data_IF_393652453222
#
_entry.id   IF_393652453222
#
_cell.length_a   1.000
_cell.length_b   1.000
_cell.length_c   1.000
_cell.angle_alpha   90.00
_cell.angle_beta   90.00
_cell.angle_gamma   90.00
#
_symmetry.space_group_name_H-M   'P 1'
#
loop_
_entity.id
_entity.type
_entity.pdbx_description
1 polymer ?
#
# COMPACT_ATOMS: atom_id res chain seq x y z
N UNK A 1 -21.06 1.68 -36.57
CA UNK A 1 -20.48 0.64 -35.57
C UNK A 1 -19.03 1.27 -36.19
N UNK A 2 -18.43 1.37 -35.48
CA UNK A 2 -16.71 2.09 -35.66
C UNK A 2 -16.12 0.66 -36.23
N UNK A 3 -15.52 0.75 -37.37
CA UNK A 3 -14.76 -0.21 -38.02
C UNK A 3 -13.30 -0.59 -36.90
N UNK A 4 -12.85 -1.88 -37.10
CA UNK A 4 -11.50 -2.02 -36.29
C UNK A 4 -10.38 -1.22 -36.95
N UNK A 5 -10.39 -1.11 -38.54
CA UNK A 5 -9.33 -0.07 -38.56
C UNK A 5 -9.20 1.26 -38.53
N UNK A 6 -10.59 2.17 -38.51
CA UNK A 6 -10.21 3.28 -37.81
C UNK A 6 -9.81 3.41 -36.73
N UNK A 7 -10.54 2.53 -35.56
CA UNK A 7 -9.78 2.28 -33.91
C UNK A 7 -8.45 2.23 -34.59
N UNK A 8 -7.80 1.17 -35.13
CA UNK A 8 -6.76 1.12 -35.24
C UNK A 8 -6.26 2.48 -35.55
N UNK A 9 -6.07 2.88 -36.88
CA UNK A 9 -5.37 4.39 -37.65
C UNK A 9 -5.60 5.20 -36.84
N UNK A 10 -6.93 5.48 -35.53
CA UNK A 10 -7.13 6.49 -34.91
C UNK A 10 -5.64 6.31 -33.58
N UNK A 11 -6.16 5.28 -32.89
CA UNK A 11 -4.29 4.71 -32.03
C UNK A 11 -3.13 5.39 -32.72
N UNK A 12 -2.72 4.58 -33.59
CA UNK A 12 -1.47 4.89 -34.17
C UNK A 12 -1.72 6.42 -34.74
N UNK A 13 -2.69 7.43 -34.65
CA UNK A 13 -1.84 8.74 -35.46
C UNK A 13 -2.20 9.42 -33.98
N UNK A 14 -2.16 8.87 -32.82
CA UNK A 14 -2.78 9.47 -31.41
C UNK A 14 -1.15 9.53 -30.84
N UNK A 15 -0.75 7.72 -30.84
CA UNK A 15 0.70 7.54 -30.66
C UNK A 15 1.78 8.18 -31.32
N UNK A 16 1.46 8.35 -32.53
CA UNK A 16 2.09 9.27 -33.33
C UNK A 16 2.69 10.59 -32.70
N UNK A 17 1.48 11.51 -32.91
CA UNK A 17 1.26 12.59 -32.28
C UNK A 17 1.83 12.92 -30.81
N UNK A 18 1.82 11.81 -30.00
CA UNK A 18 2.51 11.82 -28.56
C UNK A 18 3.82 11.93 -28.17
N UNK A 19 4.33 10.74 -29.28
CA UNK A 19 5.59 10.50 -29.82
C UNK A 19 5.99 11.39 -29.82
N UNK A 20 5.84 12.56 -31.08
CA UNK A 20 6.45 13.85 -31.55
C UNK A 20 6.17 14.73 -30.71
N UNK A 21 5.30 15.07 -30.04
CA UNK A 21 5.42 15.68 -28.46
C UNK A 21 6.47 15.90 -27.67
N UNK A 22 6.18 14.28 -27.56
CA UNK A 22 7.41 14.06 -26.33
C UNK A 22 9.00 14.49 -27.17
N UNK A 23 9.26 14.37 -28.22
CA UNK A 23 10.40 14.34 -28.78
C UNK A 23 10.82 15.73 -28.46
N UNK A 24 10.06 16.40 -28.82
CA UNK A 24 9.92 18.33 -29.12
C UNK A 24 10.17 18.83 -27.37
N UNK A 25 9.00 18.55 -26.75
CA UNK A 25 9.12 19.28 -25.01
C UNK A 25 10.31 18.52 -24.30
N UNK A 26 10.87 19.40 -23.82
CA UNK A 26 12.18 19.62 -23.10
C UNK A 26 11.44 19.11 -21.67
N UNK A 27 12.90 18.60 -21.41
CA UNK A 27 12.63 17.18 -20.20
C UNK A 27 12.07 18.26 -18.56
N UNK A 28 13.05 19.50 -18.78
CA UNK A 28 12.44 20.67 -17.50
C UNK A 28 10.88 20.82 -17.42
N UNK A 29 10.35 20.97 -18.74
CA UNK A 29 8.91 21.41 -19.02
C UNK A 29 9.25 22.97 -19.62
N UNK A 30 7.95 23.57 -19.97
CA UNK A 30 7.65 25.03 -20.64
C UNK A 30 7.04 25.46 -19.32
N UNK A 31 7.90 26.59 -18.96
CA UNK A 31 7.19 27.42 -18.05
C UNK A 31 6.21 28.78 -18.46
N UNK A 32 4.66 28.05 -18.21
CA UNK A 32 3.48 29.00 -18.65
C UNK A 32 3.23 30.22 -18.09
N UNK A 33 3.53 30.03 -16.95
CA UNK A 33 3.43 31.30 -15.65
C UNK A 33 4.28 31.09 -14.28
N UNK A 34 4.62 31.74 -13.51
CA UNK A 34 5.68 31.94 -12.58
C UNK A 34 5.87 30.54 -11.50
N UNK A 35 4.57 30.11 -11.32
CA UNK A 35 4.21 28.68 -10.34
C UNK A 35 3.80 27.35 -11.39
N UNK A 36 3.25 27.92 -12.42
CA UNK A 36 3.01 26.78 -13.13
C UNK A 36 3.68 26.13 -14.73
N UNK A 37 3.97 24.63 -14.49
CA UNK A 37 4.59 23.92 -15.88
C UNK A 37 4.35 23.16 -16.46
N UNK A 38 4.15 23.47 -17.73
CA UNK A 38 3.63 22.21 -18.67
C UNK A 38 4.63 20.96 -18.70
N UNK A 39 4.69 19.95 -18.32
CA UNK A 39 5.28 18.84 -18.69
C UNK A 39 4.86 18.04 -19.54
N UNK A 40 5.52 17.03 -20.35
CA UNK A 40 5.29 15.82 -21.06
C UNK A 40 6.09 14.96 -20.68
N UNK A 41 5.44 13.83 -20.80
CA UNK A 41 6.54 12.42 -20.50
C UNK A 41 7.48 12.56 -21.30
N UNK A 42 8.61 11.71 -21.26
CA UNK A 42 9.52 11.55 -22.47
C UNK A 42 9.33 9.94 -22.82
N UNK A 43 10.12 9.65 -24.26
CA UNK A 43 9.98 8.24 -24.69
C UNK A 43 10.59 7.48 -23.59
N UNK A 44 11.38 7.76 -22.71
CA UNK A 44 12.27 7.10 -21.82
C UNK A 44 11.27 6.45 -20.68
N UNK A 45 10.03 7.46 -20.45
CA UNK A 45 8.93 7.05 -19.52
C UNK A 45 7.86 6.54 -20.04
N UNK A 46 7.98 6.50 -22.13
CA UNK A 46 6.90 5.50 -22.35
C UNK A 46 7.40 4.26 -22.77
N UNK A 47 8.69 3.94 -22.57
CA UNK A 47 9.24 2.33 -22.79
C UNK A 47 8.94 1.79 -21.57
N UNK A 48 8.74 0.73 -21.72
CA UNK A 48 8.78 -0.35 -20.25
C UNK A 48 10.65 -0.63 -19.78
N UNK A 49 9.93 0.20 -19.10
CA UNK A 49 11.69 0.13 -18.12
C UNK A 49 11.65 -1.66 -17.57
N UNK A 50 12.30 -2.02 -17.71
CA UNK A 50 12.31 -3.64 -16.83
C UNK A 50 12.44 -3.16 -15.51
N UNK A 51 12.52 -2.17 -15.02
CA UNK A 51 12.10 -1.79 -13.64
C UNK A 51 10.57 -1.52 -13.75
N UNK A 52 9.92 -2.44 -14.13
CA UNK A 52 8.96 -2.70 -12.95
C UNK A 52 9.54 -2.84 -11.89
N UNK A 53 10.38 -2.09 -11.74
CA UNK A 53 9.99 -2.20 -9.55
C UNK A 53 9.07 -1.66 -9.48
N UNK A 54 7.96 -3.22 -8.96
CA UNK A 54 6.50 -2.65 -7.51
C UNK A 54 6.42 -1.58 -7.20
N UNK A 55 8.10 -0.89 -7.55
CA UNK A 55 8.07 0.17 -5.84
C UNK A 55 7.93 1.85 -5.85
N UNK A 56 8.01 2.03 -7.60
CA UNK A 56 8.17 3.59 -7.88
C UNK A 56 6.10 3.87 -8.37
N UNK A 57 5.56 3.22 -7.46
CA UNK A 57 4.00 3.56 -7.52
C UNK A 57 3.85 3.82 -5.46
N UNK A 58 3.36 5.15 -5.21
CA UNK A 58 3.54 4.69 -3.82
C UNK A 58 2.29 4.21 -3.44
N UNK A 59 1.62 4.07 -3.97
CA UNK A 59 0.31 3.15 -3.28
C UNK A 59 0.26 1.65 -3.41
N UNK A 60 1.92 1.15 -3.90
CA UNK A 60 2.66 -0.14 -3.57
C UNK A 60 3.82 -0.21 -3.36
N UNK A 61 4.41 1.18 -2.60
CA UNK A 61 5.33 0.69 -2.08
C UNK A 61 5.64 -0.42 -0.81
N UNK A 62 6.72 -1.03 -0.87
CA UNK A 62 6.69 -2.12 0.58
C UNK A 62 7.01 -1.31 2.03
N UNK A 63 6.81 -2.06 2.71
CA UNK A 63 6.73 -1.81 4.30
C UNK A 63 8.16 -0.99 4.28
N UNK A 64 9.67 -1.61 4.02
CA UNK A 64 10.34 -1.23 4.05
C UNK A 64 11.02 0.27 3.37
N UNK A 65 10.14 0.08 2.38
CA UNK A 65 10.76 1.48 1.35
C UNK A 65 9.58 1.94 2.22
N UNK A 66 8.33 2.59 2.90
CA UNK A 66 7.50 3.40 3.47
C UNK A 66 8.52 4.09 4.37
N UNK A 67 9.36 2.96 5.25
CA UNK A 67 10.04 2.93 6.19
C UNK A 67 11.25 3.73 6.16
N UNK A 68 11.87 3.43 4.65
CA UNK A 68 12.99 4.56 4.31
C UNK A 68 12.59 6.29 3.93
N UNK A 69 11.29 6.19 3.30
CA UNK A 69 10.62 7.39 2.54
C UNK A 69 10.22 8.26 4.59
N UNK A 70 9.84 7.52 5.37
CA UNK A 70 9.68 8.27 6.81
C UNK A 70 10.67 7.82 7.55
N UNK A 71 11.99 7.73 7.54
CA UNK A 71 12.89 7.28 8.11
C UNK A 71 13.85 8.46 7.47
N UNK A 72 13.72 9.64 7.98
CA UNK A 72 14.44 10.73 7.95
C UNK A 72 15.38 10.26 9.05
N UNK A 73 16.88 10.47 9.10
CA UNK A 73 17.86 9.78 9.44
C UNK A 73 18.32 11.88 9.91
N UNK A 74 17.33 11.75 11.09
CA UNK A 74 17.28 13.08 11.61
C UNK A 74 18.70 13.44 12.32
N UNK A 75 20.05 13.93 11.84
CA UNK A 75 21.35 14.19 12.57
C UNK A 75 20.41 15.23 13.60
N UNK A 76 20.42 14.85 14.76
CA UNK A 76 19.97 15.66 16.04
C UNK A 76 20.48 16.72 16.08
N UNK A 77 21.96 16.96 15.92
CA UNK A 77 23.01 17.58 15.97
C UNK A 77 23.03 19.11 14.28
N UNK A 78 22.42 18.72 13.84
CA UNK A 78 22.05 19.67 12.30
C UNK A 78 21.09 20.31 12.31
N UNK A 79 19.80 20.26 13.20
CA UNK A 79 18.97 21.02 13.42
C UNK A 79 18.98 22.12 14.37
N UNK A 80 19.37 23.04 14.14
CA UNK A 80 19.42 24.70 14.72
C UNK A 80 18.41 24.70 15.02
N UNK A 81 16.74 24.59 14.39
CA UNK A 81 15.72 24.95 14.83
C UNK A 81 15.32 23.99 15.65
N UNK A 82 14.53 24.65 17.00
CA UNK A 82 13.96 23.93 17.84
C UNK A 82 12.59 23.19 17.75
N UNK A 83 12.25 24.19 16.75
CA UNK A 83 11.08 23.72 16.35
C UNK A 83 10.53 22.03 15.33
N UNK A 84 11.53 22.19 14.17
CA UNK A 84 12.38 21.26 13.09
C UNK A 84 12.38 20.03 14.46
N UNK A 85 12.95 20.17 14.73
CA UNK A 85 13.29 18.89 16.31
C UNK A 85 12.49 18.21 16.65
N UNK A 86 11.61 19.18 17.31
CA UNK A 86 10.19 18.75 18.10
C UNK A 86 9.14 18.03 16.60
N UNK A 87 9.01 18.85 15.64
CA UNK A 87 8.51 17.67 14.54
C UNK A 87 8.77 16.08 14.36
N UNK A 88 10.25 16.20 14.04
CA UNK A 88 10.99 15.33 13.78
C UNK A 88 10.69 14.15 14.95
N UNK A 89 11.30 14.54 15.91
CA UNK A 89 11.30 13.73 17.54
C UNK A 89 9.76 13.11 17.27
N UNK A 90 8.56 14.29 17.03
CA UNK A 90 7.18 13.36 16.97
C UNK A 90 7.05 12.60 15.84
N UNK A 91 7.42 13.34 14.70
CA UNK A 91 7.19 11.87 13.51
C UNK A 91 7.95 10.94 13.95
N UNK A 92 9.26 10.47 14.64
CA UNK A 92 9.78 9.67 15.06
C UNK A 92 8.84 8.75 16.03
N UNK A 93 8.39 9.48 16.81
CA UNK A 93 7.36 8.80 18.07
C UNK A 93 6.52 7.95 17.26
N UNK A 94 5.34 8.31 16.21
CA UNK A 94 4.76 7.99 15.80
C UNK A 94 4.93 6.69 14.42
N UNK A 95 5.98 7.03 14.17
CA UNK A 95 6.32 5.92 13.61
C UNK A 95 6.51 4.40 14.34
N UNK A 96 7.05 4.37 15.39
CA UNK A 96 7.20 2.91 15.93
C UNK A 96 5.96 2.55 16.53
N UNK A 97 6.02 1.36 16.56
CA UNK A 97 4.76 0.52 17.41
C UNK A 97 4.52 1.37 18.72
N UNK A 98 3.23 1.35 18.96
CA UNK A 98 2.70 2.12 19.83
C UNK A 98 2.41 1.00 20.77
N UNK A 99 2.35 0.69 22.38
CA UNK A 99 1.53 -0.19 23.11
C UNK A 99 0.48 0.60 23.75
N UNK A 100 -0.52 0.12 24.43
CA UNK A 100 -0.83 0.05 25.53
C UNK A 100 -0.12 0.97 26.80
N UNK A 101 -0.72 1.76 27.42
CA UNK A 101 -0.36 2.65 28.09
C UNK A 101 1.31 2.90 28.03
N UNK A 102 1.60 2.78 27.04
CA UNK A 102 3.36 2.58 26.68
C UNK A 102 4.37 1.70 27.39
N UNK A 103 3.42 0.64 27.63
CA UNK A 103 3.55 -0.31 28.47
C UNK A 103 4.48 -1.92 27.01
N UNK A 104 5.14 -2.10 26.80
CA UNK A 104 5.70 -3.24 26.15
C UNK A 104 5.67 -4.88 26.52
N UNK A 105 5.64 -4.82 28.13
CA UNK A 105 5.59 -5.89 28.61
C UNK A 105 3.96 -6.58 28.20
N UNK A 106 3.08 -6.02 27.58
CA UNK A 106 1.80 -6.17 26.90
C UNK A 106 1.55 -7.11 26.14
N UNK A 107 2.51 -7.67 25.55
CA UNK A 107 2.95 -8.49 24.36
C UNK A 107 3.83 -9.78 24.82
N UNK A 108 4.81 -9.96 26.10
CA UNK A 108 5.22 -10.23 26.78
C UNK A 108 4.45 -11.87 26.61
N UNK A 109 3.36 -12.18 27.28
CA UNK A 109 2.34 -13.12 26.90
C UNK A 109 2.39 -14.02 25.61
N UNK A 110 1.77 -13.01 24.68
CA UNK A 110 1.79 -13.55 23.45
C UNK A 110 2.49 -14.07 22.89
N UNK A 111 3.78 -13.51 23.01
CA UNK A 111 5.16 -14.11 22.72
C UNK A 111 5.64 -15.35 23.40
N UNK A 112 5.78 -15.90 24.95
CA UNK A 112 5.85 -16.57 25.21
C UNK A 112 4.82 -17.69 24.83
N UNK A 113 3.78 -17.53 24.68
CA UNK A 113 2.66 -18.88 24.27
C UNK A 113 3.09 -19.34 22.45
N UNK A 114 3.35 -17.87 21.87
CA UNK A 114 3.90 -18.73 20.30
C UNK A 114 5.33 -19.45 20.53
N UNK A 115 6.04 -18.97 21.51
CA UNK A 115 6.97 -20.20 21.74
C UNK A 115 6.70 -21.31 22.34
N UNK A 116 6.06 -21.49 23.40
CA UNK A 116 5.22 -22.84 23.24
C UNK A 116 4.57 -23.59 22.56
N UNK A 117 3.82 -22.57 21.19
CA UNK A 117 2.97 -23.37 20.42
C UNK A 117 4.04 -24.05 19.04
N UNK A 118 5.42 -23.62 19.21
CA UNK A 118 6.26 -24.19 18.54
C UNK A 118 6.39 -25.95 18.24
N UNK A 119 5.98 -26.10 19.20
CA UNK A 119 5.26 -27.55 19.40
C UNK A 119 4.16 -28.60 18.82
N UNK A 120 3.50 -27.52 19.02
CA UNK A 120 1.92 -28.03 18.74
C UNK A 120 1.31 -26.66 19.26
N UNK A 121 0.24 -26.88 18.19
CA UNK A 121 -1.14 -25.90 18.99
C UNK A 121 -1.30 -24.66 17.61
N UNK A 122 -2.60 -23.90 17.62
CA UNK A 122 -2.62 -23.31 16.88
C UNK A 122 -3.01 -21.84 17.71
N UNK A 123 -2.18 -20.70 17.12
CA UNK A 123 -2.60 -19.13 17.53
C UNK A 123 -3.36 -18.71 16.31
N UNK A 124 -4.40 -17.51 16.48
CA UNK A 124 -4.97 -17.15 15.91
C UNK A 124 -4.44 -15.47 16.11
N UNK A 125 -3.94 -14.94 15.07
CA UNK A 125 -3.30 -13.30 14.95
C UNK A 125 -4.50 -12.45 14.35
N UNK A 126 -5.11 -11.58 14.91
CA UNK A 126 -5.74 -10.90 13.93
C UNK A 126 -5.58 -9.15 14.28
N UNK A 127 -5.20 -8.62 12.84
CA UNK A 127 -4.89 -7.47 13.05
C UNK A 127 -6.32 -6.73 12.07
N UNK A 128 -6.25 -5.49 12.69
CA UNK A 128 -7.51 -4.53 12.32
C UNK A 128 -7.19 -3.05 12.20
N UNK A 129 -7.70 -2.54 11.43
CA UNK A 129 -7.03 -1.18 10.69
C UNK A 129 -7.58 -0.48 9.75
N UNK A 130 -7.37 0.19 9.08
CA UNK A 130 -7.97 0.42 7.95
C UNK A 130 -7.24 -0.06 6.11
N UNK A 131 -7.12 0.89 5.04
CA UNK A 131 -6.65 0.04 4.05
C UNK A 131 -5.65 -0.04 3.91
N UNK A 132 -4.28 -0.06 4.92
CA UNK A 132 -2.92 -0.98 4.92
C UNK A 132 -3.08 -1.95 5.59
N UNK A 133 -3.87 -2.53 5.99
CA UNK A 133 -4.21 -3.68 6.88
C UNK A 133 -5.04 -4.48 5.76
N UNK A 134 -6.16 -3.79 5.10
CA UNK A 134 -6.77 -4.58 3.93
C UNK A 134 -5.90 -4.77 2.60
N UNK A 135 -5.54 -3.87 2.39
CA UNK A 135 -4.52 -4.55 1.51
C UNK A 135 -2.94 -5.35 1.49
N UNK A 136 -3.39 -5.69 2.62
CA UNK A 136 -2.05 -7.02 3.85
C UNK A 136 -0.45 -6.56 3.34
N UNK A 137 -0.32 -5.00 3.11
CA UNK A 137 0.72 -4.60 3.38
C UNK A 137 1.42 -4.51 4.47
N UNK A 138 1.10 -4.71 5.60
CA UNK A 138 1.74 -4.94 7.17
C UNK A 138 1.15 -6.11 7.57
N UNK A 139 -0.13 -6.48 7.22
CA UNK A 139 -0.57 -8.06 7.99
C UNK A 139 0.79 -8.98 7.01
N UNK A 140 0.79 -8.75 6.21
CA UNK A 140 1.37 -10.05 4.83
C UNK A 140 2.73 -9.79 5.38
N UNK A 141 3.48 -8.97 5.70
CA UNK A 141 4.75 -8.63 6.00
C UNK A 141 5.12 -9.31 7.78
N UNK A 142 3.64 -8.89 8.32
CA UNK A 142 4.28 -9.79 10.02
C UNK A 142 3.94 -10.96 10.03
N UNK A 143 3.29 -11.32 9.13
CA UNK A 143 2.37 -12.89 9.42
C UNK A 143 3.75 -13.55 8.48
N UNK A 144 4.69 -12.87 7.41
CA UNK A 144 5.89 -14.01 7.07
C UNK A 144 6.71 -14.00 8.06
N UNK A 145 6.98 -13.09 8.70
CA UNK A 145 8.13 -12.78 9.89
C UNK A 145 7.88 -14.12 10.98
N UNK A 146 6.37 -13.82 11.76
CA UNK A 146 6.12 -14.72 12.37
C UNK A 146 5.93 -16.00 12.26
N UNK A 147 5.53 -16.14 11.02
CA UNK A 147 5.65 -17.41 10.46
C UNK A 147 7.06 -18.26 10.15
N UNK A 148 7.64 -17.95 9.68
CA UNK A 148 9.80 -18.19 9.72
C UNK A 148 10.15 -18.27 11.07
N UNK A 149 9.50 -17.31 11.90
CA UNK A 149 10.09 -17.52 13.16
C UNK A 149 9.10 -18.36 14.11
N UNK A 150 8.27 -18.36 14.22
CA UNK A 150 7.58 -19.33 15.40
C UNK A 150 6.75 -20.25 14.73
N UNK A 151 6.73 -20.44 13.17
CA UNK A 151 6.40 -21.57 12.37
C UNK A 151 4.69 -21.30 12.54
N UNK A 152 4.14 -22.56 11.56
CA UNK A 152 2.67 -21.92 11.28
C UNK A 152 2.58 -21.53 9.72
N UNK A 153 1.45 -21.63 9.26
CA UNK A 153 1.21 -21.80 7.43
C UNK A 153 -0.27 -21.26 7.11
N UNK A 154 -0.51 -20.57 6.46
CA UNK A 154 -1.53 -20.35 5.77
C UNK A 154 -2.44 -18.93 5.84
N UNK A 155 -3.63 -18.15 5.04
CA UNK A 155 -3.30 -16.79 5.21
C UNK A 155 -4.11 -16.61 6.42
N UNK A 156 -4.99 -17.49 7.32
CA UNK A 156 -5.87 -17.36 8.13
C UNK A 156 -6.83 -16.96 7.61
N UNK A 157 -7.78 -15.89 8.54
CA UNK A 157 -9.18 -15.75 8.13
C UNK A 157 -9.58 -14.58 6.86
N UNK A 158 -10.10 -15.14 5.61
CA UNK A 158 -10.41 -14.75 4.63
C UNK A 158 -11.57 -14.61 4.25
N UNK A 159 -11.71 -13.56 3.30
CA UNK A 159 -13.16 -13.14 2.78
C UNK A 159 -13.36 -13.96 1.56
N UNK A 160 -14.96 -14.15 1.93
CA UNK A 160 -15.45 -15.31 1.02
C UNK A 160 -15.17 -14.55 -0.56
N UNK A 161 -14.96 -13.40 -0.80
CA UNK A 161 -14.96 -12.64 -1.92
C UNK A 161 -13.81 -11.56 -1.62
N UNK A 162 -13.22 -10.59 -2.44
CA UNK A 162 -11.95 -9.84 -1.82
C UNK A 162 -12.70 -8.55 -2.56
N UNK A 163 -13.15 -7.59 -1.96
CA UNK A 163 -13.08 -6.30 -2.57
C UNK A 163 -11.80 -5.25 -3.19
N UNK A 164 -10.87 -6.05 -2.05
CA UNK A 164 -9.09 -5.45 -2.60
C UNK A 164 -8.31 -6.75 -2.68
N UNK A 165 -7.55 -7.10 -3.70
CA UNK A 165 -6.78 -8.48 -3.71
C UNK A 165 -6.02 -8.44 -2.86
N UNK A 166 -5.72 -9.41 -2.03
CA UNK A 166 -4.28 -9.06 -1.10
C UNK A 166 -3.67 -10.32 -1.89
N UNK A 167 -1.99 -9.73 -0.77
CA UNK A 167 -0.75 -10.90 -1.48
C UNK A 167 -0.90 -12.27 -1.34
N UNK A 168 -1.76 -12.79 -0.01
CA UNK A 168 -1.57 -13.63 0.93
C UNK A 168 -2.67 -14.99 -0.45
N UNK A 169 -3.39 -14.60 -0.92
CA UNK A 169 -4.19 -15.94 -1.54
C UNK A 169 -4.47 -15.30 -3.41
N UNK A 170 -4.45 -16.72 -3.61
CA UNK A 170 -5.68 -16.24 -5.30
C UNK A 170 -7.13 -16.87 -4.87
N UNK A 171 -8.03 -16.34 -5.14
CA UNK A 171 -8.97 -16.77 -5.14
C UNK A 171 -10.38 -16.22 -6.08
N UNK A 172 -11.23 -17.23 -7.12
CA UNK A 172 -12.27 -16.39 -7.23
C UNK A 172 -13.30 -16.85 -6.81
N UNK A 173 -14.55 -16.00 -7.06
CA UNK A 173 -15.63 -16.25 -6.44
C UNK A 173 -16.69 -16.37 -8.08
N UNK A 174 -17.80 -17.16 -7.27
CA UNK A 174 -18.91 -17.72 -8.50
C UNK A 174 -19.89 -16.40 -8.70
N UNK A 175 -20.61 -16.15 -9.79
CA UNK A 175 -21.88 -15.16 -9.63
C UNK A 175 -22.31 -14.83 -8.81
N UNK A 176 -23.09 -13.63 -8.33
CA UNK A 176 -24.17 -13.48 -7.05
C UNK A 176 -23.50 -13.10 -6.13
N UNK A 177 -22.59 -12.79 -5.58
CA UNK A 177 -21.59 -12.60 -3.78
C UNK A 177 -22.44 -11.21 -3.99
N UNK A 178 -23.03 -10.82 -2.86
CA UNK A 178 -23.25 -9.02 -2.57
C UNK A 178 -22.30 -8.99 -1.54
N UNK A 179 -21.55 -7.50 -1.70
CA UNK A 179 -20.86 -7.06 -0.57
C UNK A 179 -21.64 -5.85 0.39
N UNK A 180 -22.16 -6.31 1.18
CA UNK A 180 -22.34 -5.00 2.64
C UNK A 180 -21.27 -4.67 3.57
N UNK A 181 -20.88 -3.30 3.18
CA UNK A 181 -19.73 -2.75 4.45
C UNK A 181 -20.38 -1.27 4.57
N UNK A 182 -19.30 -1.08 5.63
CA UNK A 182 -20.38 0.23 6.47
C UNK A 182 -19.90 1.11 6.30
N UNK A 183 -18.44 1.49 5.40
CA UNK A 183 -17.73 2.33 4.69
C UNK A 183 -18.27 2.66 2.99
N UNK A 184 -17.92 3.73 2.94
CA UNK A 184 -17.64 3.74 1.30
C UNK A 184 -19.53 3.47 0.65
N UNK A 185 -19.81 3.44 -0.40
CA UNK A 185 -21.30 3.16 -0.86
C UNK A 185 -21.72 2.57 0.30
N UNK A 186 -22.84 2.99 1.53
CA UNK A 186 -23.22 2.15 2.10
C UNK A 186 -24.60 1.99 2.16
N UNK A 187 -25.39 0.71 2.10
CA UNK A 187 -26.71 -0.21 1.64
C UNK A 187 -27.34 0.92 2.56
N UNK A 188 -28.34 1.63 2.70
CA UNK A 188 -29.52 2.84 3.58
C UNK A 188 -30.27 1.73 4.02
N UNK A 189 -30.83 0.68 3.02
CA UNK A 189 -31.84 -0.43 3.88
C UNK A 189 -31.05 -1.04 4.78
N UNK A 190 -30.00 -1.29 5.05
CA UNK A 190 -29.11 -2.03 6.46
C UNK A 190 -29.27 -0.81 7.67
N UNK A 191 -30.35 -1.10 8.40
CA UNK A 191 -30.34 -0.33 9.37
C UNK A 191 -29.27 -1.00 10.67
N UNK A 192 -28.93 -2.14 10.95
CA UNK A 192 -28.02 -2.10 12.01
C UNK A 192 -26.60 -2.26 11.30
N UNK A 193 -25.45 -3.02 12.34
CA UNK A 193 -24.33 -2.53 12.19
C UNK A 193 -23.37 -3.77 12.56
N UNK A 194 -24.12 -5.05 12.63
CA UNK A 194 -24.22 -6.17 12.79
C UNK A 194 -23.25 -7.51 11.33
N UNK A 195 -22.13 -6.01 10.86
CA UNK A 195 -21.58 -7.25 9.45
C UNK A 195 -20.67 -8.47 9.64
N UNK A 196 -20.56 -8.94 11.07
CA UNK A 196 -19.38 -10.03 11.23
C UNK A 196 -18.32 -9.18 11.51
N UNK A 197 -17.25 -10.47 11.93
CA UNK A 197 -16.06 -10.27 11.48
C UNK A 197 -15.44 -11.38 10.18
#
# INVERSE_FOLDING_TARGET
MIKPQHTLLFLLIVGALCLGLSAIMPQEGILMTKDVRLQFPSIEDLLPNDHLDRNDDPEYATAEELLEVYAVEVDSLAIQDSLKRLEAERRQALLKIQYFNNDKTTLHDFFEDLEKLRKSGKMRVMHYGDSQIEGDRITGYLRNEMQKEFGGRGPGLVQAFEGIPTMAIDQEASDNWERKALYGRRDTTIKHKDYGL
#
